data_IF_092504344610
#
_entry.id   IF_092504344610
#
_cell.length_a   1.000
_cell.length_b   1.000
_cell.length_c   1.000
_cell.angle_alpha   90.00
_cell.angle_beta   90.00
_cell.angle_gamma   90.00
#
_symmetry.space_group_name_H-M   'P 1'
#
loop_
_entity.id
_entity.type
_entity.pdbx_description
1 polymer ?
#
# COMPACT_ATOMS: atom_id res chain seq x y z
N UNK A 1 37.55 2.43 -10.84
CA UNK A 1 36.95 2.91 -9.51
C UNK A 1 36.68 4.25 -9.11
N UNK A 2 35.58 5.05 -9.08
CA UNK A 2 35.13 6.15 -9.02
C UNK A 2 34.62 6.30 -7.32
N UNK A 3 35.20 7.48 -6.82
CA UNK A 3 34.32 7.76 -5.46
C UNK A 3 33.04 8.22 -5.70
N UNK A 4 32.01 7.90 -4.79
CA UNK A 4 31.16 8.68 -4.35
C UNK A 4 30.95 9.71 -3.76
N UNK A 5 30.33 11.20 -3.55
CA UNK A 5 30.35 12.31 -3.12
C UNK A 5 28.89 12.44 -2.23
N UNK A 6 29.80 13.07 -1.25
CA UNK A 6 28.34 13.17 0.32
C UNK A 6 27.79 14.56 -0.14
N UNK A 7 26.34 14.44 -0.27
CA UNK A 7 25.29 15.34 -0.79
C UNK A 7 24.80 16.30 0.68
N UNK A 8 24.76 17.66 0.85
CA UNK A 8 24.29 18.49 1.82
C UNK A 8 22.80 18.38 2.37
N UNK A 9 22.92 17.86 3.79
CA UNK A 9 22.04 18.26 4.65
C UNK A 9 20.64 18.87 4.30
N UNK A 10 19.67 18.30 4.95
CA UNK A 10 17.77 18.66 4.70
C UNK A 10 16.66 17.63 4.69
N UNK A 11 16.60 17.14 5.70
CA UNK A 11 15.40 15.92 6.37
C UNK A 11 15.65 15.14 5.38
N UNK A 12 15.50 13.57 6.46
CA UNK A 12 14.90 12.55 6.23
C UNK A 12 16.00 11.39 5.16
N UNK A 13 16.91 10.64 6.01
CA UNK A 13 17.29 8.98 5.73
C UNK A 13 17.94 8.87 7.12
N UNK A 14 17.57 7.60 7.33
CA UNK A 14 17.38 6.17 6.57
C UNK A 14 16.32 5.50 6.86
N UNK A 15 16.11 4.28 5.93
CA UNK A 15 16.36 3.04 5.98
C UNK A 15 16.63 2.44 4.24
N UNK A 16 17.90 1.99 4.10
CA UNK A 16 18.09 0.96 3.06
C UNK A 16 17.18 1.93 1.52
N UNK A 17 17.67 2.94 1.26
CA UNK A 17 17.93 3.62 0.08
C UNK A 17 16.27 4.15 -0.43
N UNK A 18 16.05 5.38 -0.60
CA UNK A 18 15.37 6.63 -1.03
C UNK A 18 14.48 5.71 -2.25
N UNK A 19 14.17 6.44 -3.12
CA UNK A 19 13.59 6.23 -4.41
C UNK A 19 13.81 4.81 -5.05
N UNK A 20 15.45 4.45 -5.05
CA UNK A 20 16.33 3.15 -5.38
C UNK A 20 15.54 2.24 -4.92
N UNK A 21 15.40 2.18 -3.35
CA UNK A 21 15.14 0.88 -2.87
C UNK A 21 13.89 0.69 -2.97
N UNK A 22 12.75 1.60 -2.82
CA UNK A 22 11.72 1.51 -3.38
C UNK A 22 10.80 0.63 -4.59
N UNK A 23 12.34 1.05 -5.69
CA UNK A 23 12.22 0.32 -7.01
C UNK A 23 12.90 -0.84 -6.94
N UNK A 24 13.68 -1.11 -6.23
CA UNK A 24 13.96 -2.93 -6.09
C UNK A 24 13.04 -3.79 -5.08
N UNK A 25 12.16 -3.24 -4.37
CA UNK A 25 11.24 -3.82 -3.54
C UNK A 25 9.98 -3.83 -4.79
N UNK A 26 9.73 -2.60 -5.58
CA UNK A 26 8.29 -2.80 -6.38
C UNK A 26 9.10 -3.86 -7.52
N UNK A 27 10.28 -4.28 -7.69
CA UNK A 27 10.91 -5.19 -9.08
C UNK A 27 10.64 -6.55 -8.03
N UNK A 28 10.56 -6.31 -7.12
CA UNK A 28 10.98 -8.02 -6.29
C UNK A 28 9.35 -7.90 -6.15
N UNK A 29 8.56 -7.41 -5.97
CA UNK A 29 6.54 -7.70 -5.63
C UNK A 29 6.43 -7.92 -7.26
N UNK A 30 6.80 -7.11 -8.20
CA UNK A 30 6.29 -7.35 -9.30
C UNK A 30 6.54 -8.75 -10.12
N UNK A 31 8.35 -8.99 -9.85
CA UNK A 31 8.44 -10.85 -10.14
C UNK A 31 7.99 -11.79 -9.61
N UNK A 32 7.26 -11.40 -8.26
CA UNK A 32 6.76 -12.55 -7.91
C UNK A 32 5.11 -12.85 -8.41
N UNK A 33 4.99 -11.63 -8.94
CA UNK A 33 3.23 -12.00 -9.03
C UNK A 33 2.97 -10.72 -10.70
N UNK A 34 2.17 -11.63 -11.69
CA UNK A 34 2.23 -11.19 -12.98
C UNK A 34 0.68 -9.82 -12.86
N UNK A 35 0.75 -8.94 -13.70
CA UNK A 35 -0.22 -7.91 -14.02
C UNK A 35 -1.73 -8.62 -14.18
N UNK A 36 -2.76 -8.64 -13.72
CA UNK A 36 -3.85 -10.06 -14.03
C UNK A 36 -4.53 -8.90 -14.31
N UNK A 37 -4.90 -7.51 -13.79
CA UNK A 37 -5.70 -6.33 -13.84
C UNK A 37 -5.44 -5.15 -14.75
N UNK A 38 -6.73 -4.40 -15.42
CA UNK A 38 -6.84 -3.24 -16.10
C UNK A 38 -5.72 -2.50 -15.02
N UNK A 39 -4.92 -1.90 -15.88
CA UNK A 39 -3.96 -0.56 -15.15
C UNK A 39 -4.95 0.51 -14.29
N UNK A 40 -6.25 0.80 -15.12
CA UNK A 40 -6.97 2.06 -14.88
C UNK A 40 -7.50 1.52 -12.61
N UNK A 41 -8.04 -0.11 -13.09
CA UNK A 41 -8.66 -1.12 -11.70
C UNK A 41 -7.23 -1.21 -10.67
N UNK A 42 -5.98 -1.48 -11.11
CA UNK A 42 -4.74 -1.26 -10.43
C UNK A 42 -4.95 -0.38 -9.98
N UNK A 43 -4.51 1.23 -10.40
CA UNK A 43 -4.25 2.21 -9.91
C UNK A 43 -5.01 2.68 -8.43
N UNK A 44 -6.85 2.64 -9.24
CA UNK A 44 -7.49 2.80 -7.77
C UNK A 44 -7.57 2.05 -6.45
N UNK A 45 -7.56 0.46 -6.58
CA UNK A 45 -6.68 -0.48 -5.70
C UNK A 45 -6.37 -0.16 -4.86
N UNK A 46 -4.41 0.20 -5.56
CA UNK A 46 -2.80 0.84 -4.67
C UNK A 46 -3.67 1.93 -3.79
N UNK A 47 -4.70 3.14 -4.96
CA UNK A 47 -4.89 4.06 -3.95
C UNK A 47 -5.84 3.96 -2.41
N UNK A 48 -6.69 3.11 -3.51
CA UNK A 48 -7.49 2.64 -1.89
C UNK A 48 -7.03 1.75 -0.88
N UNK A 49 -5.77 0.94 -1.10
CA UNK A 49 -5.13 -0.07 -0.38
C UNK A 49 -4.41 0.92 0.96
N UNK A 50 -3.55 1.67 -0.46
CA UNK A 50 -2.92 3.11 0.54
C UNK A 50 -3.41 3.61 1.52
N UNK A 51 -5.02 4.01 1.76
CA UNK A 51 -5.81 5.00 2.12
C UNK A 51 -6.14 3.74 3.25
N UNK A 52 -6.40 2.71 3.38
CA UNK A 52 -6.79 1.70 4.32
C UNK A 52 -5.71 1.38 5.04
N UNK A 53 -4.34 1.15 4.62
CA UNK A 53 -3.25 0.95 5.31
C UNK A 53 -3.03 1.99 6.28
N UNK A 54 -3.25 3.23 5.90
CA UNK A 54 -3.03 4.38 6.14
C UNK A 54 -3.92 4.79 7.77
N UNK A 55 -5.41 4.11 7.54
CA UNK A 55 -5.99 4.48 8.24
C UNK A 55 -5.63 2.94 9.69
N UNK A 56 -5.24 1.50 9.06
CA UNK A 56 -4.52 0.97 9.91
C UNK A 56 -3.67 0.72 11.19
N UNK A 57 -2.78 1.72 10.61
CA UNK A 57 -1.52 2.46 10.82
C UNK A 57 -1.22 3.39 11.90
N UNK A 58 -1.79 4.75 11.34
CA UNK A 58 -2.33 5.93 11.86
C UNK A 58 -4.04 5.92 12.44
N UNK A 59 -4.74 5.45 11.90
CA UNK A 59 -6.14 5.58 12.67
C UNK A 59 -6.43 6.82 11.82
N UNK A 60 -5.54 7.37 10.43
CA UNK A 60 -6.59 8.67 9.58
C UNK A 60 -7.34 8.22 8.84
N UNK A 61 -8.50 7.98 8.52
CA UNK A 61 -9.61 7.53 7.53
C UNK A 61 -10.45 6.24 7.62
N UNK A 62 -10.39 5.91 9.24
CA UNK A 62 -10.97 4.93 9.54
C UNK A 62 -12.66 5.04 9.04
N UNK A 63 -13.17 6.44 9.61
CA UNK A 63 -14.34 6.83 9.62
C UNK A 63 -14.63 6.37 7.82
N UNK A 64 -13.76 6.12 6.79
CA UNK A 64 -14.73 5.80 5.39
C UNK A 64 -15.17 4.02 5.54
N UNK A 65 -14.68 3.38 6.33
CA UNK A 65 -14.32 2.05 6.44
C UNK A 65 -15.38 1.67 7.86
N UNK A 66 -15.77 2.04 8.38
CA UNK A 66 -16.39 1.69 9.62
C UNK A 66 -16.57 -0.07 10.20
N UNK A 67 -16.90 -0.17 9.38
CA UNK A 67 -17.19 -1.76 9.25
C UNK A 67 -15.41 -3.06 8.97
N UNK A 68 -14.60 -2.29 8.32
CA UNK A 68 -13.14 -2.75 8.09
C UNK A 68 -12.40 -2.84 9.55
N UNK A 69 -12.64 -1.98 9.92
CA UNK A 69 -11.48 -1.47 11.40
C UNK A 69 -12.32 -2.29 12.49
N UNK A 70 -12.53 -3.33 12.88
CA UNK A 70 -12.52 -3.95 13.92
C UNK A 70 -11.61 -4.05 14.92
N UNK A 71 -11.59 -2.95 16.14
CA UNK A 71 -10.20 -3.10 16.61
C UNK A 71 -9.37 -1.61 17.25
N UNK A 72 -8.85 -1.45 18.04
CA UNK A 72 -8.08 -0.20 18.26
C UNK A 72 -6.94 -0.11 17.05
N UNK A 73 -6.35 1.02 17.10
CA UNK A 73 -5.76 1.65 15.82
C UNK A 73 -4.64 0.99 16.20
N UNK A 74 -3.46 -0.12 15.27
CA UNK A 74 -2.75 -1.22 15.47
C UNK A 74 -1.47 -0.80 15.68
N UNK A 75 -1.49 0.61 15.91
CA UNK A 75 0.27 1.28 17.11
C UNK A 75 0.55 3.00 16.54
N UNK A 76 -0.32 3.58 15.69
CA UNK A 76 -0.50 4.92 16.11
C UNK A 76 1.01 5.16 15.14
N UNK A 77 1.40 4.92 14.02
CA UNK A 77 2.60 5.01 13.63
C UNK A 77 2.66 6.25 13.03
N UNK A 78 3.53 7.03 13.21
CA UNK A 78 4.19 8.36 12.64
C UNK A 78 5.09 8.13 11.11
N UNK A 79 5.48 8.99 10.25
CA UNK A 79 5.48 9.05 9.05
C UNK A 79 5.53 7.96 7.92
N UNK A 80 4.59 7.60 7.78
CA UNK A 80 4.21 6.01 7.35
C UNK A 80 4.39 6.69 6.08
N UNK A 81 5.03 5.54 4.58
CA UNK A 81 5.42 5.47 4.10
C UNK A 81 5.05 4.11 3.47
N UNK A 82 4.58 4.07 2.19
CA UNK A 82 4.59 2.96 1.11
C UNK A 82 5.55 3.12 0.12
N UNK A 83 6.20 1.65 0.25
CA UNK A 83 7.49 1.31 -0.45
C UNK A 83 7.65 0.92 -1.73
N UNK A 84 6.15 0.10 -1.18
CA UNK A 84 6.27 -0.91 -2.60
C UNK A 84 4.43 -1.16 -2.91
N UNK A 85 3.94 -1.03 -3.68
CA UNK A 85 2.76 -1.60 -4.10
C UNK A 85 2.35 -2.59 -5.06
N UNK A 86 1.48 -3.48 -5.25
CA UNK A 86 0.66 -4.10 -6.55
C UNK A 86 -0.45 -4.74 -6.14
N UNK A 87 -1.73 -4.62 -7.23
CA UNK A 87 -2.71 -4.82 -7.26
C UNK A 87 -2.80 -6.23 -7.86
N UNK A 88 -3.49 -7.34 -7.38
CA UNK A 88 -3.67 -8.55 -8.79
C UNK A 88 -5.07 -9.22 -8.18
N UNK A 89 -5.68 -10.04 -9.15
CA UNK A 89 -6.92 -10.59 -9.02
C UNK A 89 -6.79 -11.42 -7.66
N UNK A 90 -8.23 -11.55 -7.26
CA UNK A 90 -8.09 -12.80 -5.78
C UNK A 90 -8.94 -14.01 -6.35
N UNK A 91 -8.68 -14.66 -7.31
CA UNK A 91 -9.44 -15.80 -8.22
C UNK A 91 -10.60 -15.57 -8.04
N UNK A 92 -11.41 -14.77 -8.67
CA UNK A 92 -12.85 -14.36 -9.20
C UNK A 92 -12.77 -12.91 -9.21
N UNK A 93 -14.22 -12.60 -10.68
CA UNK A 93 -14.71 -11.75 -10.87
C UNK A 93 -15.03 -10.85 -9.70
N UNK A 94 -14.81 -9.61 -9.60
CA UNK A 94 -14.70 -8.59 -8.50
C UNK A 94 -14.12 -8.82 -7.59
N UNK A 95 -12.67 -9.54 -7.46
CA UNK A 95 -12.14 -9.82 -6.16
C UNK A 95 -10.77 -9.02 -6.53
N UNK A 96 -9.92 -8.55 -5.69
CA UNK A 96 -8.69 -8.07 -5.67
C UNK A 96 -8.37 -7.98 -4.12
N UNK A 97 -6.72 -8.46 -4.66
CA UNK A 97 -5.75 -8.14 -3.54
C UNK A 97 -4.83 -7.43 -3.54
N UNK A 98 -4.37 -6.43 -2.83
CA UNK A 98 -3.26 -5.65 -2.60
C UNK A 98 -2.08 -5.64 -1.89
N UNK A 99 -1.22 -6.17 -2.17
CA UNK A 99 0.13 -6.24 -1.53
C UNK A 99 0.37 -4.94 -1.08
N UNK A 100 1.01 -4.21 -0.03
CA UNK A 100 1.87 -3.09 0.17
C UNK A 100 2.77 -4.03 1.23
N UNK A 101 4.02 -2.69 0.35
CA UNK A 101 5.04 -2.54 1.93
C UNK A 101 5.54 -1.09 2.00
N UNK A 102 5.61 -1.05 3.60
CA UNK A 102 5.68 0.16 4.24
C UNK A 102 6.51 0.27 4.95
N UNK A 103 7.02 1.35 5.33
CA UNK A 103 7.98 1.50 6.41
C UNK A 103 7.07 3.18 7.10
N UNK A 104 7.40 3.66 8.78
CA UNK A 104 6.96 3.91 9.57
C UNK A 104 7.34 4.54 10.92
N UNK A 105 7.63 5.03 11.44
CA UNK A 105 8.16 5.27 13.54
C UNK A 105 7.10 4.65 13.89
N UNK A 106 7.03 4.17 15.17
CA UNK A 106 6.49 3.72 16.04
C UNK A 106 6.25 4.80 17.47
N UNK A 107 5.35 4.98 18.33
CA UNK A 107 5.35 5.96 19.07
C UNK A 107 6.34 5.92 20.17
N UNK A 108 7.28 4.81 20.20
CA UNK A 108 8.54 4.68 20.83
C UNK A 108 9.61 5.57 19.80
N UNK A 109 9.30 5.70 18.67
CA UNK A 109 10.36 6.22 17.82
C UNK A 109 11.19 5.09 17.05
N UNK A 110 10.94 4.18 17.30
CA UNK A 110 11.83 3.01 16.58
C UNK A 110 11.21 3.18 15.29
N UNK A 111 12.25 3.11 14.10
CA UNK A 111 12.46 2.39 12.51
C UNK A 111 11.77 1.94 12.23
N UNK A 112 10.78 0.97 11.51
CA UNK A 112 10.44 0.32 11.22
C UNK A 112 9.97 0.34 8.95
N UNK A 113 10.83 -0.68 8.46
CA UNK A 113 10.81 -0.32 6.95
C UNK A 113 10.44 -1.99 6.61
N UNK A 114 10.24 -2.25 5.68
CA UNK A 114 10.00 -3.90 4.68
C UNK A 114 8.60 -4.58 5.13
N UNK A 115 7.27 -3.62 6.11
CA UNK A 115 6.41 -4.13 7.09
C UNK A 115 5.64 -4.33 5.61
N UNK A 116 5.58 -5.82 5.26
CA UNK A 116 4.29 -5.98 4.03
C UNK A 116 2.61 -6.46 4.91
N UNK A 117 2.09 -5.64 4.22
CA UNK A 117 0.51 -5.41 4.19
C UNK A 117 -0.65 -5.92 3.07
N UNK A 118 -1.61 -6.82 4.08
CA UNK A 118 -2.27 -7.30 2.52
C UNK A 118 -3.55 -7.17 2.98
N UNK A 119 -4.45 -6.28 1.38
CA UNK A 119 -5.55 -5.63 2.24
C UNK A 119 -6.51 -6.40 0.52
N UNK A 120 -7.70 -6.92 1.48
CA UNK A 120 -8.43 -7.64 -0.12
C UNK A 120 -9.79 -6.69 -0.13
N UNK A 121 -10.42 -7.06 -1.54
CA UNK A 121 -10.56 -6.00 -1.73
C UNK A 121 -11.75 -6.75 -2.12
N UNK A 122 -13.38 -6.29 -2.26
CA UNK A 122 -14.14 -6.95 -3.18
C UNK A 122 -15.24 -5.83 -4.10
N UNK A 123 -15.70 -5.81 -5.44
CA UNK A 123 -16.25 -4.57 -6.15
C UNK A 123 -17.55 -5.10 -5.49
N UNK A 124 -18.40 -4.29 -5.40
CA UNK A 124 -19.88 -4.85 -5.40
C UNK A 124 -20.56 -4.58 -6.86
N UNK A 125 -20.64 -5.32 -7.86
CA UNK A 125 -20.43 -5.14 -9.04
C UNK A 125 -21.83 -3.95 -9.24
N UNK A 126 -21.46 -2.95 -10.03
CA UNK A 126 -22.25 -2.76 -11.17
C UNK A 126 -21.13 -3.17 -12.33
N UNK A 127 -21.94 -4.28 -13.09
CA UNK A 127 -21.10 -5.07 -14.43
C UNK A 127 -20.59 -4.03 -15.05
N UNK A 128 -19.76 -4.45 -15.73
CA UNK A 128 -18.56 -3.92 -16.13
C UNK A 128 -19.20 -3.85 -17.83
N UNK A 129 -20.39 -3.79 -17.77
CA UNK A 129 -21.02 -3.05 -19.13
C UNK A 129 -21.62 -1.76 -19.62
N UNK A 130 -21.64 -0.93 -18.09
CA UNK A 130 -21.68 0.78 -18.06
C UNK A 130 -20.36 1.44 -17.44
N UNK A 131 -19.79 2.36 -17.96
CA UNK A 131 -18.30 2.78 -17.72
C UNK A 131 -18.06 3.63 -16.43
N UNK A 132 -19.47 2.96 -15.79
CA UNK A 132 -19.33 3.49 -13.74
C UNK A 132 -18.10 2.84 -13.31
N UNK A 133 -16.73 3.21 -12.61
CA UNK A 133 -16.43 2.75 -11.94
C UNK A 133 -16.56 1.69 -10.78
N UNK A 134 -15.82 0.36 -10.98
CA UNK A 134 -16.67 -0.70 -9.79
C UNK A 134 -16.06 0.00 -8.18
N UNK A 135 -16.96 0.07 -7.64
CA UNK A 135 -16.82 0.77 -6.55
C UNK A 135 -16.19 -0.38 -5.35
N UNK A 136 -15.16 -0.73 -4.99
CA UNK A 136 -14.16 -1.35 -4.19
C UNK A 136 -14.26 -0.90 -2.76
N UNK A 137 -14.58 -2.12 -2.36
CA UNK A 137 -15.16 -1.83 -0.66
C UNK A 137 -13.93 -3.12 0.44
N UNK A 138 -12.85 -2.61 0.94
CA UNK A 138 -11.61 -3.12 0.95
C UNK A 138 -12.66 -4.40 2.51
N UNK A 139 -12.17 -5.96 2.36
CA UNK A 139 -12.61 -6.92 3.35
C UNK A 139 -11.89 -7.54 3.55
N UNK A 140 -12.10 -8.37 4.49
CA UNK A 140 -11.26 -8.93 5.89
C UNK A 140 -11.05 -9.98 5.11
#
# INVERSE_FOLDING_TARGET
MAPFAPSPSGALAPPGEGPGGDRAVQRALDSLSRPDLPPGTERELLRLGRAVLLGDVTGRGRQRWPGYFDGPVAGRYRQVRVQAAIARSAGGPGRAVVHLVWAGTDPGGNHTAGRPATIRFTSAGRTALEGGGASWEPVR
#
